data_IF_155736457257
#
_entry.id   IF_155736457257
#
_cell.length_a   1.000
_cell.length_b   1.000
_cell.length_c   1.000
_cell.angle_alpha   90.00
_cell.angle_beta   90.00
_cell.angle_gamma   90.00
#
_symmetry.space_group_name_H-M   'P 1'
#
loop_
_entity.id
_entity.type
_entity.pdbx_description
1 polymer ?
#
# COMPACT_ATOMS: atom_id res chain seq x y z
N UNK A 1 -6.17 15.01 34.04
CA UNK A 1 -6.39 13.62 32.70
C UNK A 1 -6.65 13.61 31.42
N UNK A 2 -5.84 13.22 30.52
CA UNK A 2 -6.13 13.19 28.89
C UNK A 2 -7.33 11.91 28.56
N UNK A 3 -8.48 12.25 28.43
CA UNK A 3 -9.43 11.46 27.79
C UNK A 3 -9.35 11.17 26.97
N UNK A 4 -8.54 9.40 27.37
CA UNK A 4 -8.74 8.45 25.96
C UNK A 4 -10.21 8.56 25.20
N UNK A 5 -10.23 9.63 24.15
CA UNK A 5 -11.31 10.09 22.92
C UNK A 5 -10.42 8.38 22.39
N UNK A 6 -11.85 7.47 22.19
CA UNK A 6 -11.62 6.12 21.25
C UNK A 6 -11.82 6.86 20.23
N UNK A 7 -10.73 6.46 19.32
CA UNK A 7 -10.88 6.22 17.69
C UNK A 7 -12.05 6.27 16.98
N UNK A 8 -12.15 7.18 16.10
CA UNK A 8 -13.58 7.32 14.94
C UNK A 8 -13.33 5.80 14.24
N UNK A 9 -11.90 6.16 13.50
CA UNK A 9 -12.08 5.00 12.33
C UNK A 9 -10.77 3.79 12.67
N UNK A 10 -11.31 2.67 12.43
CA UNK A 10 -10.38 1.82 12.73
C UNK A 10 -9.49 0.97 11.14
N UNK A 11 -8.53 1.72 10.76
CA UNK A 11 -7.69 1.10 10.01
C UNK A 11 -6.73 -0.55 9.71
N UNK A 12 -7.51 -1.50 9.44
CA UNK A 12 -6.70 -2.48 9.03
C UNK A 12 -5.47 -2.92 8.19
N UNK A 13 -4.46 -2.88 8.21
CA UNK A 13 -3.83 -3.71 7.67
C UNK A 13 -3.56 -4.97 7.00
N UNK A 14 -4.31 -5.60 6.73
CA UNK A 14 -4.31 -7.45 6.41
C UNK A 14 -3.12 -7.54 5.78
N UNK A 15 -2.15 -6.86 5.45
CA UNK A 15 -0.95 -6.75 4.73
C UNK A 15 -1.32 -6.89 3.31
N UNK A 16 -0.43 -6.91 2.38
CA UNK A 16 -0.31 -6.62 1.31
C UNK A 16 0.84 -7.86 0.71
N UNK A 17 0.69 -8.52 -0.12
CA UNK A 17 1.62 -9.53 -1.06
C UNK A 17 1.52 -9.59 -2.45
N UNK A 18 2.01 -8.83 -3.03
CA UNK A 18 1.79 -8.46 -4.90
C UNK A 18 2.90 -8.59 -5.48
N UNK A 19 3.28 -8.97 -6.82
CA UNK A 19 4.49 -9.12 -7.24
C UNK A 19 5.44 -8.32 -7.57
N UNK A 20 4.64 -6.60 -7.22
CA UNK A 20 5.64 -5.80 -7.59
C UNK A 20 5.02 -4.86 -5.93
N UNK A 21 4.56 -5.35 -4.98
CA UNK A 21 4.28 -4.54 -3.75
C UNK A 21 4.41 -5.78 -2.08
N UNK A 22 4.98 -5.05 -1.55
CA UNK A 22 5.37 -5.99 -0.33
C UNK A 22 4.43 -5.22 0.62
N UNK A 23 3.83 -5.23 1.43
CA UNK A 23 3.34 -4.95 3.17
C UNK A 23 2.98 -6.09 4.39
N UNK A 24 3.74 -7.17 4.06
CA UNK A 24 4.18 -8.27 5.53
C UNK A 24 5.20 -8.17 5.81
N UNK A 25 5.69 -7.68 7.35
CA UNK A 25 6.86 -7.40 8.50
C UNK A 25 7.91 -7.97 7.38
N UNK A 26 8.89 -7.20 7.63
CA UNK A 26 9.19 -6.20 8.15
C UNK A 26 8.85 -4.50 7.26
N UNK A 27 7.97 -4.69 6.03
CA UNK A 27 7.20 -3.80 5.29
C UNK A 27 6.00 -3.28 5.74
N UNK A 28 5.94 -1.84 5.10
CA UNK A 28 4.85 -0.94 5.67
C UNK A 28 4.55 -1.09 3.86
N UNK A 29 2.87 -1.37 3.38
CA UNK A 29 3.00 -0.60 1.67
C UNK A 29 2.46 0.28 1.73
N UNK A 30 2.71 0.45 0.96
CA UNK A 30 2.26 2.09 -0.31
C UNK A 30 0.86 1.86 -0.64
N UNK A 31 -0.02 0.76 -0.60
CA UNK A 31 -1.61 0.39 -0.07
C UNK A 31 -2.56 0.94 1.02
N UNK A 32 -1.78 0.62 2.04
CA UNK A 32 -2.49 1.23 3.32
C UNK A 32 -2.08 2.31 3.86
N UNK A 33 -0.70 2.79 3.45
CA UNK A 33 -0.40 4.52 3.25
C UNK A 33 -1.49 5.21 2.72
N UNK A 34 -1.40 5.02 1.86
CA UNK A 34 -2.41 5.55 0.74
C UNK A 34 -3.49 6.06 1.37
N UNK A 35 -4.30 4.93 1.71
CA UNK A 35 -5.88 5.12 2.38
C UNK A 35 -6.02 5.68 4.01
N UNK A 36 -4.67 5.24 4.14
CA UNK A 36 -4.32 6.58 5.99
C UNK A 36 -4.24 7.93 5.56
N UNK A 37 -3.24 8.20 4.14
CA UNK A 37 -3.23 9.59 3.42
C UNK A 37 -4.31 10.46 3.45
N UNK A 38 -5.37 9.66 2.64
CA UNK A 38 -6.99 9.83 2.72
C UNK A 38 -7.17 10.35 4.31
N UNK A 39 -7.09 9.91 5.48
CA UNK A 39 -7.86 9.77 6.28
C UNK A 39 -6.89 11.20 6.82
N UNK A 40 -6.00 11.09 6.71
CA UNK A 40 -4.85 12.25 7.15
C UNK A 40 -5.28 13.44 6.45
N UNK A 41 -5.54 14.05 5.35
CA UNK A 41 -6.26 14.60 4.39
C UNK A 41 -7.48 15.15 4.97
N UNK A 42 -8.46 14.32 5.43
CA UNK A 42 -9.41 14.37 5.79
C UNK A 42 -9.58 15.02 7.64
N UNK A 43 -8.22 15.12 8.18
CA UNK A 43 -8.22 15.03 9.36
C UNK A 43 -9.40 14.36 9.92
N UNK A 44 -9.11 13.06 9.63
CA UNK A 44 -9.81 11.89 10.30
C UNK A 44 -9.10 11.36 11.48
N UNK A 45 -9.56 11.14 13.11
CA UNK A 45 -9.04 10.46 14.04
C UNK A 45 -9.38 9.43 13.94
N UNK A 46 -8.20 8.11 13.59
CA UNK A 46 -8.30 6.62 13.17
C UNK A 46 -7.26 5.95 14.06
N UNK A 47 -7.16 4.76 14.06
CA UNK A 47 -6.26 3.54 14.70
C UNK A 47 -6.10 2.41 13.52
N UNK A 48 -4.77 3.00 13.66
CA UNK A 48 -3.85 2.00 12.53
C UNK A 48 -3.63 0.45 13.96
N UNK A 49 -3.89 -0.72 12.75
CA UNK A 49 -3.56 -1.65 13.52
C UNK A 49 -3.25 -2.68 12.20
N UNK A 50 -1.83 -3.61 12.60
CA UNK A 50 -1.66 -4.51 11.93
C UNK A 50 -2.60 -5.90 12.28
N UNK A 51 -2.19 -6.76 11.21
CA UNK A 51 -3.41 -8.12 11.44
C UNK A 51 -2.73 -8.61 12.59
N UNK A 52 -1.56 -8.51 12.82
CA UNK A 52 -0.76 -9.57 14.05
C UNK A 52 -1.48 -8.43 15.13
N UNK A 53 -1.35 -7.46 14.91
CA UNK A 53 -2.00 -6.45 16.53
C UNK A 53 -3.21 -7.14 16.33
N UNK A 54 -4.22 -6.76 15.61
CA UNK A 54 -5.43 -7.29 15.65
C UNK A 54 -5.36 -8.73 16.40
N UNK A 55 -4.47 -9.96 15.81
CA UNK A 55 -5.19 -11.06 16.39
C UNK A 55 -4.43 -11.09 17.71
N UNK A 56 -3.45 -10.22 18.21
CA UNK A 56 -2.98 -10.29 19.88
C UNK A 56 -4.12 -9.39 20.47
N UNK A 57 -4.69 -8.32 19.56
CA UNK A 57 -5.75 -7.93 20.43
C UNK A 57 -6.90 -8.97 21.03
N UNK A 58 -7.58 -9.69 19.48
CA UNK A 58 -8.52 -10.64 19.92
C UNK A 58 -8.31 -11.70 21.26
N UNK A 59 -6.73 -11.92 21.35
CA UNK A 59 -6.45 -13.15 22.22
C UNK A 59 -5.94 -12.09 23.99
N UNK A 60 -5.62 -10.78 23.78
CA UNK A 60 -6.18 -10.01 25.55
C UNK A 60 -7.21 -10.17 25.92
N UNK A 61 -8.18 -9.51 24.54
CA UNK A 61 -9.45 -8.67 25.35
C UNK A 61 -10.55 -9.53 24.92
N UNK A 62 -10.47 -11.05 24.22
CA UNK A 62 -11.48 -11.62 24.04
C UNK A 62 -12.84 -10.81 23.43
N UNK A 63 -13.86 -11.62 22.98
CA UNK A 63 -14.94 -11.17 22.31
C UNK A 63 -15.55 -10.01 22.44
N UNK A 64 -15.87 -9.67 24.15
CA UNK A 64 -16.27 -8.19 24.82
C UNK A 64 -15.38 -7.40 24.53
N UNK A 65 -14.12 -7.29 24.65
CA UNK A 65 -13.08 -6.57 23.89
C UNK A 65 -13.60 -5.82 22.89
N UNK A 66 -13.66 -6.72 21.62
CA UNK A 66 -13.51 -6.38 20.42
C UNK A 66 -15.08 -5.97 20.25
N UNK A 67 -16.27 -6.51 20.62
CA UNK A 67 -17.24 -5.77 21.02
C UNK A 67 -17.40 -4.09 20.94
N UNK A 68 -16.61 -3.87 22.70
CA UNK A 68 -16.53 -2.54 22.63
C UNK A 68 -15.72 -1.99 21.90
N UNK A 69 -14.78 -2.25 21.10
CA UNK A 69 -14.10 -1.43 20.47
C UNK A 69 -14.97 -1.39 19.27
N UNK A 70 -15.52 -2.53 18.62
CA UNK A 70 -15.83 -2.27 16.94
C UNK A 70 -17.34 -1.30 17.62
N UNK A 71 -17.92 -1.01 18.86
CA UNK A 71 -19.29 -0.16 18.87
C UNK A 71 -18.71 0.86 19.35
N UNK A 72 -17.37 1.37 19.41
CA UNK A 72 -16.75 3.12 19.35
C UNK A 72 -16.08 3.37 17.95
N UNK A 73 -16.65 2.79 16.87
CA UNK A 73 -16.22 3.05 15.88
C UNK A 73 -16.85 3.58 15.33
N UNK A 74 -16.69 5.00 14.34
CA UNK A 74 -17.40 5.66 13.28
C UNK A 74 -17.48 5.03 11.77
N UNK A 75 -16.59 4.39 11.78
CA UNK A 75 -15.99 4.04 10.24
C UNK A 75 -14.45 2.83 10.45
N UNK A 76 -14.97 2.04 9.34
CA UNK A 76 -13.91 1.35 8.99
C UNK A 76 -13.57 0.70 8.19
N UNK A 77 -12.15 0.39 7.60
CA UNK A 77 -11.21 0.48 6.35
C UNK A 77 -10.25 -1.06 6.75
N UNK A 78 -9.84 -1.53 5.32
CA UNK A 78 -8.94 -2.98 5.27
C UNK A 78 -8.49 -2.65 4.17
N UNK A 79 -7.02 -3.16 3.84
CA UNK A 79 -6.55 -3.53 2.91
C UNK A 79 -6.25 -5.09 3.10
N UNK A 80 -6.54 -5.84 2.45
CA UNK A 80 -6.01 -7.31 2.21
C UNK A 80 -5.73 -7.53 0.83
N UNK A 81 -4.42 -7.53 0.34
CA UNK A 81 -3.64 -7.74 -1.05
C UNK A 81 -2.86 -9.14 -1.41
N UNK A 82 -2.65 -9.68 -0.13
CA UNK A 82 -1.94 -11.22 -0.41
C UNK A 82 -2.82 -11.60 -1.66
N UNK A 83 -2.31 -12.06 -2.32
CA UNK A 83 -2.42 -13.00 -3.98
C UNK A 83 -1.48 -14.31 -4.81
N UNK A 84 -0.38 -13.93 -3.66
CA UNK A 84 0.84 -15.44 -4.39
C UNK A 84 0.90 -16.20 -2.89
N UNK A 85 0.37 -17.54 -3.07
CA UNK A 85 1.23 -18.53 -2.16
C UNK A 85 2.50 -18.23 -1.50
N UNK A 86 2.38 -17.90 -0.48
CA UNK A 86 3.92 -17.91 0.15
C UNK A 86 4.01 -18.44 2.00
N UNK A 87 5.01 -18.96 1.89
CA UNK A 87 5.53 -18.56 3.17
C UNK A 87 6.01 -17.85 3.73
N UNK A 88 5.34 -17.12 4.75
CA UNK A 88 5.76 -15.67 5.47
C UNK A 88 6.71 -16.02 6.52
N UNK A 89 7.94 -15.42 6.81
CA UNK A 89 8.37 -15.64 7.90
C UNK A 89 8.14 -14.73 9.10
N UNK A 90 7.57 -13.48 9.25
CA UNK A 90 7.34 -13.32 10.15
C UNK A 90 5.60 -12.81 10.63
N UNK A 91 4.88 -12.31 9.89
CA UNK A 91 3.31 -12.15 9.55
C UNK A 91 2.90 -13.05 8.26
N UNK A 92 1.91 -13.50 8.89
CA UNK A 92 0.94 -13.82 8.09
C UNK A 92 -0.46 -12.59 7.22
N UNK A 93 -0.84 -12.77 6.04
CA UNK A 93 -1.74 -12.29 5.61
C UNK A 93 -2.80 -12.50 6.37
N UNK A 94 -3.72 -11.88 6.47
CA UNK A 94 -5.41 -12.19 6.65
C UNK A 94 -5.88 -12.90 5.88
N UNK A 95 -6.61 -13.94 6.32
CA UNK A 95 -7.35 -14.78 5.77
C UNK A 95 -8.82 -14.24 5.62
N UNK A 96 -9.27 -14.64 4.14
CA UNK A 96 -10.70 -14.58 4.43
C UNK A 96 -12.04 -15.12 5.16
N UNK A 97 -11.09 -16.12 6.73
CA UNK A 97 -12.18 -16.41 7.32
C UNK A 97 -12.09 -15.50 8.75
N UNK A 98 -10.95 -14.67 8.87
CA UNK A 98 -10.42 -13.65 9.30
C UNK A 98 -11.69 -12.88 9.49
N UNK A 99 -11.48 -11.99 8.16
CA UNK A 99 -11.80 -11.27 7.30
C UNK A 99 -13.59 -11.07 7.94
N UNK A 100 -14.33 -12.39 7.48
CA UNK A 100 -15.67 -12.89 7.52
C UNK A 100 -15.76 -12.42 8.71
N UNK A 101 -14.88 -12.86 9.94
CA UNK A 101 -15.62 -12.97 11.28
C UNK A 101 -15.31 -11.23 11.74
N UNK A 102 -14.17 -10.69 11.14
CA UNK A 102 -14.64 -9.26 11.51
C UNK A 102 -15.56 -8.38 10.92
N UNK A 103 -15.87 -9.04 9.32
CA UNK A 103 -17.02 -8.19 8.79
C UNK A 103 -18.21 -9.08 9.65
N UNK A 104 -18.56 -9.59 10.27
CA UNK A 104 -19.40 -9.97 11.22
C UNK A 104 -20.26 -9.42 12.67
N UNK A 105 -18.71 -8.95 12.90
CA UNK A 105 -18.89 -8.26 14.53
C UNK A 105 -18.45 -6.83 13.96
N UNK A 106 -18.74 -6.01 13.11
CA UNK A 106 -18.99 -4.45 12.82
C UNK A 106 -20.23 -4.12 13.08
N UNK A 107 -21.03 -2.93 13.35
CA UNK A 107 -21.61 -2.14 13.49
C UNK A 107 -21.97 -1.75 12.22
N UNK A 108 -23.41 -2.11 12.10
CA UNK A 108 -24.18 -2.02 10.74
C UNK A 108 -24.82 -0.55 10.26
N UNK A 109 -24.15 0.05 10.82
CA UNK A 109 -24.85 1.66 10.57
C UNK A 109 -23.41 2.51 10.00
N UNK A 110 -22.08 1.95 10.09
CA UNK A 110 -20.77 2.59 10.29
C UNK A 110 -20.55 2.18 8.30
N UNK A 111 -19.79 3.39 8.31
CA UNK A 111 -19.35 3.20 7.09
C UNK A 111 -18.23 1.94 7.03
N UNK A 112 -17.79 1.30 5.85
CA UNK A 112 -17.26 -0.02 5.97
C UNK A 112 -16.50 0.03 4.60
N UNK A 113 -15.00 -0.44 4.37
CA UNK A 113 -14.57 -0.25 2.57
C UNK A 113 -13.28 -1.10 3.12
N UNK A 114 -13.59 -2.31 2.41
CA UNK A 114 -12.06 -3.17 2.34
C UNK A 114 -11.51 -3.27 0.57
N UNK A 115 -10.59 -3.22 0.62
CA UNK A 115 -9.74 -2.81 -0.37
C UNK A 115 -8.72 -4.08 -0.68
N UNK A 116 -7.86 -3.99 -1.96
CA UNK A 116 -6.59 -4.77 -2.04
C UNK A 116 -6.97 -5.61 -2.96
N UNK A 117 -5.74 -7.06 -3.73
CA UNK A 117 -6.26 -7.96 -4.76
C UNK A 117 -7.11 -9.06 -3.94
N UNK A 118 -6.29 -9.40 -2.77
CA UNK A 118 -7.29 -10.41 -2.26
C UNK A 118 -8.69 -10.39 -2.26
N UNK A 119 -9.30 -9.33 -1.55
CA UNK A 119 -10.88 -8.39 -1.97
C UNK A 119 -11.03 -9.20 -3.17
N UNK A 120 -10.69 -8.82 -4.06
CA UNK A 120 -10.97 -8.80 -5.55
C UNK A 120 -11.11 -10.25 -6.07
N UNK A 121 -10.10 -11.14 -5.76
CA UNK A 121 -9.62 -12.33 -5.82
C UNK A 121 -11.25 -13.07 -4.86
N UNK A 122 -11.66 -12.57 -3.82
CA UNK A 122 -12.10 -13.71 -3.00
C UNK A 122 -14.01 -12.89 -3.54
N UNK A 123 -14.08 -11.47 -3.77
CA UNK A 123 -15.23 -11.75 -4.62
C UNK A 123 -15.35 -12.40 -6.07
N UNK A 124 -14.31 -12.52 -6.51
CA UNK A 124 -14.30 -13.61 -7.88
C UNK A 124 -14.93 -15.06 -7.59
N UNK A 125 -14.52 -15.50 -6.50
CA UNK A 125 -14.97 -16.81 -5.78
C UNK A 125 -16.09 -16.88 -4.90
N UNK A 126 -16.61 -15.96 -5.20
CA UNK A 126 -18.15 -16.04 -4.39
C UNK A 126 -18.63 -14.92 -3.41
N UNK A 127 -17.00 -14.70 -2.54
CA UNK A 127 -17.92 -14.10 -1.64
C UNK A 127 -18.41 -12.62 -1.86
N UNK A 128 -19.58 -11.94 -1.28
CA UNK A 128 -20.67 -10.67 -1.56
C UNK A 128 -21.23 -10.63 -0.13
N UNK A 129 -20.49 -10.24 1.08
CA UNK A 129 -21.29 -9.99 2.26
C UNK A 129 -22.21 -9.20 1.82
N UNK A 130 -23.94 -9.76 2.53
CA UNK A 130 -24.77 -8.89 2.28
C UNK A 130 -25.18 -7.42 3.83
N UNK A 131 -24.27 -6.66 3.52
CA UNK A 131 -24.05 -6.02 5.16
C UNK A 131 -24.42 -4.31 3.99
N UNK A 132 -25.23 -3.85 4.84
CA UNK A 132 -25.32 -2.51 4.92
C UNK A 132 -24.56 -1.60 5.46
N UNK A 133 -23.81 -0.71 4.34
CA UNK A 133 -22.85 0.26 4.58
C UNK A 133 -21.25 0.11 4.47
N UNK A 134 -21.44 -1.71 3.85
CA UNK A 134 -19.84 -2.04 3.70
C UNK A 134 -19.97 -1.87 1.68
N UNK A 135 -18.17 -1.68 1.60
CA UNK A 135 -18.48 -1.43 0.56
C UNK A 135 -16.80 -2.87 -0.12
N UNK A 136 -17.20 -3.06 -1.10
CA UNK A 136 -15.51 -4.21 -1.75
C UNK A 136 -14.89 -3.52 -2.81
N UNK A 137 -14.22 -2.32 -2.46
CA UNK A 137 -13.70 -1.78 -3.44
C UNK A 137 -12.52 -2.89 -4.14
N UNK A 138 -12.88 -2.14 -5.96
CA UNK A 138 -12.12 -3.45 -6.83
C UNK A 138 -11.45 -2.60 -7.53
N UNK A 139 -10.93 -0.96 -7.52
CA UNK A 139 -10.57 -0.22 -7.79
C UNK A 139 -9.76 0.07 -6.61
N UNK A 140 -8.63 1.23 -6.93
CA UNK A 140 -8.23 2.51 -5.74
C UNK A 140 -8.84 2.50 -4.96
N UNK A 141 -8.13 1.99 -3.49
CA UNK A 141 -9.06 2.32 -2.11
C UNK A 141 -9.05 3.70 -1.43
N UNK A 142 -7.99 3.96 -1.50
CA UNK A 142 -8.10 5.48 -1.31
C UNK A 142 -8.77 6.53 -1.97
N UNK A 143 -8.60 6.38 -3.18
CA UNK A 143 -9.99 7.09 -4.27
C UNK A 143 -11.05 6.80 -3.75
N UNK A 144 -11.65 5.88 -3.70
CA UNK A 144 -13.14 5.21 -3.74
C UNK A 144 -13.66 5.99 -1.91
N UNK A 145 -12.47 5.77 -0.62
CA UNK A 145 -13.19 6.25 0.44
C UNK A 145 -12.81 7.90 0.04
N UNK A 146 -11.89 8.45 -0.07
CA UNK A 146 -12.05 9.77 -0.68
C UNK A 146 -13.22 10.33 -1.10
N UNK A 147 -13.53 9.49 -2.10
CA UNK A 147 -15.10 9.96 -2.85
C UNK A 147 -16.14 9.91 -1.86
N UNK A 148 -16.38 8.40 -0.89
CA UNK A 148 -17.28 8.71 0.30
C UNK A 148 -16.97 9.76 1.10
N UNK A 149 -16.16 9.95 1.64
CA UNK A 149 -15.95 11.31 2.67
C UNK A 149 -16.42 12.33 1.86
N UNK A 150 -16.18 12.71 0.79
CA UNK A 150 -16.63 14.16 -0.06
C UNK A 150 -18.38 14.34 -0.12
N UNK A 151 -18.61 12.86 -0.42
CA UNK A 151 -20.22 12.88 -1.02
C UNK A 151 -21.20 11.93 -0.55
N UNK A 152 -20.53 11.03 0.32
CA UNK A 152 -21.37 10.18 1.14
C UNK A 152 -21.88 8.95 0.67
N UNK A 153 -21.64 9.11 -0.66
CA UNK A 153 -21.85 7.89 -1.90
C UNK A 153 -20.90 7.03 -2.07
N UNK A 154 -20.36 5.72 -1.87
CA UNK A 154 -19.64 4.51 -2.39
C UNK A 154 -20.04 4.93 -3.90
N UNK A 155 -18.73 4.52 -4.36
CA UNK A 155 -18.63 4.29 -5.64
C UNK A 155 -16.74 3.96 -6.12
N UNK A 156 -16.63 3.22 -7.04
CA UNK A 156 -15.44 2.63 -7.64
C UNK A 156 -14.50 3.85 -8.49
N UNK A 157 -13.76 4.17 -7.53
CA UNK A 157 -13.38 5.38 -7.98
C UNK A 157 -11.48 4.97 -8.30
N UNK A 158 -10.96 5.56 -9.48
CA UNK A 158 -9.11 5.58 -9.72
C UNK A 158 -8.51 6.86 -9.15
N UNK A 159 -7.72 6.82 -8.32
CA UNK A 159 -6.83 8.12 -8.27
C UNK A 159 -6.49 8.72 -9.85
N UNK A 160 -6.34 10.35 -9.57
CA UNK A 160 -5.39 11.23 -10.74
C UNK A 160 -3.81 11.04 -9.92
N UNK A 161 -3.27 11.63 -11.01
CA UNK A 161 -1.87 11.92 -10.59
C UNK A 161 -1.77 13.05 -9.24
N UNK A 162 -2.54 13.89 -9.18
CA UNK A 162 -2.11 14.63 -8.05
C UNK A 162 -2.55 14.60 -6.61
N UNK A 163 -3.90 13.51 -6.63
CA UNK A 163 -4.39 12.85 -5.84
C UNK A 163 -2.97 11.48 -4.91
N UNK A 164 -2.58 11.39 -6.10
CA UNK A 164 -1.59 9.99 -6.02
C UNK A 164 -0.47 10.52 -5.54
N UNK A 165 0.04 11.50 -5.26
CA UNK A 165 1.36 12.32 -4.90
C UNK A 165 1.01 12.92 -3.63
N UNK A 166 -0.24 13.63 -2.90
CA UNK A 166 -1.12 14.24 -2.20
C UNK A 166 -0.94 12.99 -1.09
N UNK A 167 -1.78 11.72 -1.38
CA UNK A 167 -2.15 10.64 -0.74
C UNK A 167 -0.78 9.45 -0.21
N UNK A 168 0.47 9.88 -1.31
CA UNK A 168 1.64 9.31 -0.95
C UNK A 168 2.45 9.96 -0.28
N UNK A 169 2.36 11.60 0.30
CA UNK A 169 2.89 12.54 1.07
C UNK A 169 2.02 12.31 2.57
N UNK A 170 1.07 12.70 2.91
CA UNK A 170 0.02 12.34 3.55
C UNK A 170 0.20 10.90 4.03
N UNK A 171 0.43 9.75 3.48
CA UNK A 171 0.28 8.40 3.91
C UNK A 171 1.99 8.24 4.63
N UNK A 172 2.85 8.61 3.98
CA UNK A 172 4.71 8.79 4.46
C UNK A 172 4.31 9.53 5.95
N UNK A 173 3.66 10.50 6.17
CA UNK A 173 3.56 11.13 7.83
C UNK A 173 1.85 10.45 8.71
N UNK A 174 1.62 9.50 7.77
CA UNK A 174 0.45 8.71 8.20
C UNK A 174 0.62 7.47 9.77
N UNK A 175 -0.33 7.67 10.72
CA UNK A 175 -0.20 6.84 11.69
C UNK A 175 0.29 4.85 11.40
N UNK A 176 -0.13 5.13 9.76
CA UNK A 176 0.52 3.45 9.03
C UNK A 176 1.90 3.71 9.15
N UNK A 177 2.85 4.69 9.42
CA UNK A 177 4.54 4.78 10.05
C UNK A 177 4.30 4.59 11.03
N UNK A 178 4.32 5.85 11.20
CA UNK A 178 4.34 6.12 13.12
C UNK A 178 4.10 5.22 13.90
N UNK A 179 3.09 4.81 13.89
CA UNK A 179 2.80 3.24 14.74
C UNK A 179 2.91 1.97 14.30
N UNK A 180 3.79 1.74 13.41
CA UNK A 180 4.35 0.45 12.82
C UNK A 180 5.01 0.18 13.74
N UNK A 181 4.78 -1.35 13.95
CA UNK A 181 5.30 -2.30 15.42
C UNK A 181 7.24 -2.18 14.81
N UNK A 182 7.28 -2.60 13.24
CA UNK A 182 8.69 -2.47 13.12
C UNK A 182 9.53 -1.02 13.17
N UNK A 183 8.89 0.19 13.28
CA UNK A 183 9.79 1.57 13.15
C UNK A 183 10.53 1.69 14.19
N UNK A 184 10.07 0.50 15.40
CA UNK A 184 11.22 1.19 16.44
C UNK A 184 11.24 2.15 17.05
N UNK A 185 12.48 3.08 17.94
CA UNK A 185 12.26 4.13 18.66
C UNK A 185 13.90 4.49 17.83
N UNK A 186 14.25 5.83 18.12
CA UNK A 186 15.25 5.96 17.87
C UNK A 186 16.31 5.67 18.82
N UNK A 187 16.05 5.54 19.77
CA UNK A 187 17.74 4.87 20.08
C UNK A 187 17.75 3.51 20.12
N UNK A 188 16.71 2.26 19.18
CA UNK A 188 16.66 1.50 18.68
C UNK A 188 15.88 1.38 17.45
N UNK A 189 16.03 1.78 16.60
CA UNK A 189 15.30 1.33 15.57
C UNK A 189 15.04 0.18 14.58
N UNK A 190 13.95 -0.37 14.46
CA UNK A 190 13.55 -1.37 13.77
C UNK A 190 13.68 -1.54 12.34
N UNK A 191 13.29 -2.63 12.15
CA UNK A 191 13.68 -3.07 10.76
C UNK A 191 12.74 -2.68 9.85
N UNK A 192 11.94 -1.99 10.09
CA UNK A 192 10.84 -1.36 9.14
C UNK A 192 11.17 -1.24 7.78
N UNK A 193 10.85 -1.78 6.62
CA UNK A 193 11.56 -1.01 5.24
C UNK A 193 10.09 -0.33 4.57
N UNK A 194 10.23 0.84 4.18
CA UNK A 194 8.94 1.57 3.64
C UNK A 194 9.11 1.66 2.12
N UNK A 195 7.87 0.70 1.46
CA UNK A 195 7.60 0.21 0.53
C UNK A 195 7.20 1.67 -0.38
N UNK A 196 7.89 1.86 -1.56
CA UNK A 196 7.76 3.13 -2.22
C UNK A 196 6.80 2.88 -3.95
N UNK A 197 5.60 3.00 -3.60
CA UNK A 197 5.31 2.73 -5.14
C UNK A 197 6.04 3.63 -5.97
N UNK A 198 6.72 3.23 -7.01
CA UNK A 198 7.36 4.47 -8.15
C UNK A 198 6.58 4.29 -9.56
N UNK A 199 5.89 3.32 -9.84
CA UNK A 199 5.00 3.26 -10.75
C UNK A 199 3.84 2.40 -10.66
N UNK A 200 2.61 2.07 -11.31
CA UNK A 200 1.93 1.47 -11.63
C UNK A 200 1.68 0.73 -13.04
N UNK A 201 1.82 -0.56 -13.27
CA UNK A 201 1.55 -1.33 -14.32
C UNK A 201 2.92 -2.13 -14.97
N UNK A 202 2.76 -2.51 -16.08
CA UNK A 202 3.41 -3.17 -16.50
C UNK A 202 4.36 -2.71 -18.30
N UNK A 203 5.37 -2.63 -18.45
CA UNK A 203 5.54 -2.16 -19.97
C UNK A 203 5.26 -3.13 -20.58
N UNK A 204 5.58 -4.37 -20.25
CA UNK A 204 5.01 -5.74 -21.12
C UNK A 204 3.25 -5.85 -20.86
N UNK A 205 2.51 -4.69 -20.86
CA UNK A 205 1.15 -4.83 -20.28
C UNK A 205 0.63 -5.59 -21.55
N UNK A 206 1.04 -5.36 -23.01
CA UNK A 206 0.20 -6.14 -24.20
C UNK A 206 0.55 -7.53 -23.94
N UNK A 207 1.43 -8.10 -23.68
CA UNK A 207 1.99 -9.60 -23.64
C UNK A 207 3.26 -9.84 -22.54
N UNK A 208 2.22 -9.76 -21.16
CA UNK A 208 3.32 -9.77 -19.95
C UNK A 208 3.24 -11.27 -19.47
N UNK A 209 3.44 -11.73 -18.65
CA UNK A 209 3.88 -12.81 -17.80
C UNK A 209 2.33 -13.32 -17.47
N UNK A 210 1.68 -14.72 -17.55
CA UNK A 210 0.00 -14.72 -17.90
C UNK A 210 0.05 -15.19 -16.43
N UNK A 211 0.97 -15.44 -14.71
CA UNK A 211 1.09 -15.66 -13.58
C UNK A 211 1.24 -14.09 -13.01
N UNK A 212 1.10 -13.03 -13.71
CA UNK A 212 1.52 -11.72 -13.09
C UNK A 212 0.18 -10.56 -13.34
N UNK A 213 0.36 -10.30 -12.03
CA UNK A 213 -0.90 -8.95 -11.67
C UNK A 213 -1.02 -7.72 -12.56
N UNK A 214 0.38 -7.44 -12.77
CA UNK A 214 1.00 -6.48 -13.36
C UNK A 214 0.52 -5.64 -14.67
N UNK A 215 0.52 -6.50 -15.33
CA UNK A 215 0.02 -6.51 -16.60
C UNK A 215 -1.73 -5.98 -16.99
N UNK A 216 -2.49 -6.39 -15.94
CA UNK A 216 -3.90 -6.65 -15.80
C UNK A 216 -3.95 -4.95 -15.37
N UNK A 217 -3.23 -4.31 -14.70
CA UNK A 217 -3.11 -3.03 -14.31
C UNK A 217 -3.38 -1.09 -15.51
N UNK A 218 -2.44 -2.32 -16.51
CA UNK A 218 -2.83 -1.24 -17.87
C UNK A 218 -1.55 -1.13 -18.37
N UNK A 219 -1.19 0.08 -18.95
CA UNK A 219 -0.39 1.13 -19.51
C UNK A 219 0.37 1.45 -18.12
N UNK A 220 1.61 1.27 -18.16
CA UNK A 220 2.61 1.74 -16.75
C UNK A 220 2.02 3.42 -16.93
N UNK A 221 1.98 3.71 -15.47
CA UNK A 221 1.86 5.10 -15.15
C UNK A 221 2.77 5.53 -13.98
N UNK A 222 3.58 6.33 -14.26
CA UNK A 222 4.93 6.69 -13.61
C UNK A 222 4.43 8.44 -12.37
N UNK A 223 5.45 7.77 -10.99
CA UNK A 223 5.33 9.10 -10.39
C UNK A 223 6.89 9.36 -10.88
N UNK A 224 6.66 11.10 -10.36
CA UNK A 224 7.96 12.02 -11.00
C UNK A 224 9.02 11.86 -9.68
N UNK A 225 10.18 11.60 -10.03
CA UNK A 225 11.65 11.40 -8.87
C UNK A 225 11.70 12.25 -7.93
N UNK A 226 11.08 13.45 -8.07
CA UNK A 226 10.78 14.44 -7.37
C UNK A 226 9.76 13.98 -6.26
N UNK A 227 8.95 13.86 -6.39
CA UNK A 227 7.69 13.56 -5.56
C UNK A 227 8.24 12.28 -4.31
N UNK A 228 9.04 11.13 -5.39
CA UNK A 228 9.12 10.15 -4.51
C UNK A 228 10.07 10.26 -3.84
N UNK A 229 11.53 11.15 -4.03
CA UNK A 229 11.95 11.93 -2.96
C UNK A 229 11.69 12.30 -1.69
N UNK A 230 10.54 13.57 -2.28
CA UNK A 230 9.68 14.07 -0.65
C UNK A 230 8.90 12.96 -0.15
N UNK A 231 8.31 12.31 -0.92
CA UNK A 231 7.66 11.23 0.25
C UNK A 231 8.91 10.45 1.70
N UNK A 232 9.94 9.85 0.64
CA UNK A 232 11.16 9.15 1.18
C UNK A 232 11.45 10.31 2.24
N UNK A 233 11.61 11.53 2.37
CA UNK A 233 12.27 12.53 2.95
C UNK A 233 11.17 12.73 4.01
N UNK A 234 9.64 12.62 3.83
CA UNK A 234 8.88 12.63 4.98
C UNK A 234 8.87 12.02 6.01
N UNK A 235 8.66 10.79 5.39
CA UNK A 235 9.12 8.96 5.94
C UNK A 235 10.36 9.21 6.77
N UNK A 236 11.35 9.53 6.46
CA UNK A 236 12.79 9.68 7.28
C UNK A 236 12.47 10.79 8.13
N UNK A 237 11.73 12.07 8.23
CA UNK A 237 11.45 12.28 9.10
C UNK A 237 10.65 11.91 10.74
N UNK A 238 10.25 10.18 10.59
CA UNK A 238 9.40 9.55 11.22
C UNK A 238 10.34 8.83 11.74
N UNK A 239 11.55 8.75 11.11
CA UNK A 239 12.57 7.55 11.49
C UNK A 239 12.66 6.25 10.56
N UNK A 240 12.14 6.29 9.73
CA UNK A 240 12.63 5.34 8.71
C UNK A 240 13.87 5.62 8.18
N UNK A 241 14.52 4.20 8.02
CA UNK A 241 16.13 3.95 7.58
C UNK A 241 16.25 2.86 6.55
N UNK A 242 15.22 2.16 6.06
CA UNK A 242 15.19 1.59 4.86
C UNK A 242 14.26 1.53 3.87
N UNK A 243 14.52 1.33 2.74
CA UNK A 243 13.19 2.11 1.70
C UNK A 243 13.36 0.84 0.30
N UNK A 244 12.75 0.80 0.08
CA UNK A 244 12.19 -0.44 -0.94
C UNK A 244 11.30 0.49 -2.21
N UNK A 245 11.82 0.36 -3.25
CA UNK A 245 11.53 0.85 -4.66
C UNK A 245 10.58 -0.29 -5.20
N UNK A 246 9.32 -0.02 -4.63
CA UNK A 246 8.12 -0.91 -5.22
C UNK A 246 7.23 -0.53 -6.03
N UNK A 247 6.58 -1.18 -6.73
CA UNK A 247 5.44 -1.07 -7.87
C UNK A 247 6.46 -1.37 -9.49
N UNK A 248 7.54 -1.73 -8.97
CA UNK A 248 8.88 -1.02 -10.54
C UNK A 248 8.57 -3.04 -10.82
N UNK A 249 8.01 -2.92 -11.82
CA UNK A 249 7.87 -4.50 -12.55
C UNK A 249 9.53 -4.41 -13.41
N UNK A 250 10.03 -3.65 -13.32
CA UNK A 250 11.20 -3.62 -14.40
C UNK A 250 11.68 -1.99 -13.96
N UNK A 251 13.39 -2.27 -13.07
CA UNK A 251 14.04 -1.02 -12.96
C UNK A 251 14.10 -0.31 -14.26
N UNK A 252 14.81 -1.06 -15.02
CA UNK A 252 15.04 -0.55 -16.72
C UNK A 252 14.72 0.37 -17.40
N UNK A 253 13.13 0.18 -17.01
CA UNK A 253 12.15 0.78 -18.04
C UNK A 253 10.93 2.08 -17.29
N UNK A 254 11.74 2.37 -15.96
CA UNK A 254 11.23 3.56 -15.02
C UNK A 254 11.54 4.60 -16.34
N UNK A 255 10.31 5.57 -16.53
CA UNK A 255 10.11 6.55 -18.05
C UNK A 255 10.84 6.14 -19.06
N UNK A 256 10.86 5.30 -19.38
CA UNK A 256 11.31 4.14 -20.80
C UNK A 256 10.34 5.13 -22.09
N UNK A 257 11.43 4.61 -22.84
CA UNK A 257 11.20 5.32 -24.65
C UNK A 257 10.22 4.31 -25.06
N UNK A 258 9.00 4.51 -25.44
CA UNK A 258 8.35 3.87 -26.43
C UNK A 258 7.81 2.54 -25.57
N UNK A 259 7.24 3.36 -24.73
CA UNK A 259 6.40 1.93 -23.63
C UNK A 259 4.98 1.26 -24.76
N UNK A 260 4.68 2.34 -25.33
CA UNK A 260 3.31 1.91 -26.03
C UNK A 260 3.41 1.45 -26.95
N UNK A 261 4.84 0.95 -27.62
CA UNK A 261 5.03 0.83 -29.21
C UNK A 261 5.86 -0.02 -29.59
N UNK A 262 6.96 -0.52 -28.60
CA UNK A 262 7.92 -1.44 -28.05
C UNK A 262 7.60 -2.69 -27.53
N UNK A 263 7.96 -3.58 -28.02
CA UNK A 263 8.17 -4.92 -27.11
C UNK A 263 8.89 -4.82 -26.13
N UNK A 264 9.95 -4.46 -26.42
CA UNK A 264 11.55 -4.07 -25.53
C UNK A 264 11.65 -2.13 -25.51
N UNK A 265 11.08 -1.22 -24.70
CA UNK A 265 11.35 -0.30 -24.24
C UNK A 265 12.45 -0.20 -24.36
N UNK A 266 12.89 1.21 -24.98
CA UNK A 266 14.76 1.78 -24.42
C UNK A 266 14.51 2.51 -23.38
N UNK A 267 15.23 1.46 -22.21
CA UNK A 267 15.93 2.49 -21.34
C UNK A 267 16.13 4.05 -21.42
N UNK A 268 16.28 4.86 -20.20
CA UNK A 268 16.23 5.91 -20.35
C UNK A 268 16.84 6.34 -19.17
N UNK A 269 18.01 6.21 -18.45
CA UNK A 269 18.83 6.38 -17.23
C UNK A 269 18.66 7.47 -16.36
N UNK A 270 18.37 8.73 -16.90
CA UNK A 270 18.12 9.72 -16.89
C UNK A 270 17.03 9.77 -15.25
N UNK A 271 16.31 9.52 -15.54
CA UNK A 271 15.29 9.71 -14.26
C UNK A 271 15.27 8.77 -12.97
N UNK A 272 15.40 7.75 -13.19
CA UNK A 272 16.51 6.84 -12.25
C UNK A 272 17.35 7.12 -11.80
N UNK A 273 18.42 7.57 -12.15
CA UNK A 273 19.75 8.03 -11.38
C UNK A 273 19.20 9.32 -10.79
N UNK A 274 18.22 10.25 -11.28
CA UNK A 274 18.14 11.55 -10.25
C UNK A 274 17.53 10.88 -8.96
N UNK A 275 16.66 9.96 -9.30
CA UNK A 275 15.59 9.07 -8.40
C UNK A 275 16.78 8.69 -7.07
N UNK A 276 17.89 7.57 -7.70
CA UNK A 276 18.52 6.73 -6.93
C UNK A 276 19.40 8.13 -6.26
N UNK A 277 20.18 8.53 -6.70
CA UNK A 277 20.83 9.72 -6.65
C UNK A 277 20.63 10.74 -5.15
N UNK A 278 19.21 11.25 -5.58
CA UNK A 278 18.59 12.02 -4.94
C UNK A 278 17.87 11.36 -3.58
N UNK A 279 17.23 10.20 -3.45
CA UNK A 279 17.43 9.00 -1.89
C UNK A 279 18.57 9.13 -1.21
N UNK A 280 19.82 8.58 -2.15
CA UNK A 280 20.97 8.71 -1.53
C UNK A 280 21.42 9.57 -0.59
N UNK A 281 21.58 11.04 -1.18
CA UNK A 281 21.79 12.27 -0.70
C UNK A 281 21.00 12.46 1.08
N UNK A 282 20.17 11.52 0.94
CA UNK A 282 19.59 11.56 2.73
C UNK A 282 20.56 10.62 3.55
N UNK A 283 21.46 10.92 4.45
CA UNK A 283 22.08 10.29 5.14
C UNK A 283 21.71 9.58 5.63
N UNK A 284 20.24 9.33 6.57
CA UNK A 284 19.13 9.10 7.12
C UNK A 284 19.21 7.38 6.94
N UNK A 285 18.99 7.40 5.04
CA UNK A 285 19.03 6.33 4.51
C UNK A 285 19.86 5.06 4.52
N UNK A 286 19.55 4.01 5.28
CA UNK A 286 20.70 3.27 5.46
C UNK A 286 20.80 2.05 4.46
N UNK A 287 19.26 1.56 3.83
CA UNK A 287 19.22 0.49 2.86
C UNK A 287 18.10 0.87 1.86
N UNK A 288 18.36 0.45 0.88
CA UNK A 288 17.94 0.95 -0.31
C UNK A 288 17.75 0.05 -1.52
N UNK A 289 16.66 -0.49 -1.30
CA UNK A 289 16.28 -2.30 -2.22
C UNK A 289 15.91 -1.24 -3.76
N UNK A 290 16.14 -1.81 -4.99
CA UNK A 290 15.09 -1.74 -6.30
C UNK A 290 14.34 -3.10 -6.30
N UNK A 291 13.74 -3.18 -6.90
CA UNK A 291 12.65 -4.15 -7.11
C UNK A 291 13.52 -5.13 -8.25
N UNK A 292 12.34 -5.72 -9.55
CA UNK A 292 13.26 -6.55 -10.30
C UNK A 292 14.16 -5.49 -11.16
N UNK A 293 14.73 -6.35 -12.38
CA UNK A 293 15.47 -5.80 -13.74
C UNK A 293 15.19 -7.01 -14.91
N UNK A 294 14.84 -7.06 -15.36
CA UNK A 294 14.63 -7.43 -16.91
C UNK A 294 15.36 -7.96 -17.55
N UNK A 295 16.42 -9.20 -17.77
CA UNK A 295 17.63 -9.43 -18.32
C UNK A 295 17.22 -9.07 -19.99
N UNK A 296 16.10 -9.13 -20.27
CA UNK A 296 16.21 -9.17 -21.91
C UNK A 296 15.44 -7.49 -22.49
N UNK A 297 15.52 -6.51 -21.42
CA UNK A 297 15.73 -5.21 -21.68
C UNK A 297 16.83 -4.98 -21.96
N UNK A 298 17.99 -5.14 -21.33
CA UNK A 298 19.29 -5.10 -21.35
C UNK A 298 19.89 -6.10 -22.40
N UNK A 299 19.66 -6.81 -22.52
CA UNK A 299 19.86 -7.76 -24.09
C UNK A 299 19.79 -7.02 -25.00
N UNK A 300 18.30 -6.50 -25.29
CA UNK A 300 17.74 -5.69 -26.52
C UNK A 300 18.43 -4.19 -26.54
N UNK A 301 18.64 -3.71 -25.76
CA UNK A 301 19.31 -2.48 -25.35
C UNK A 301 20.81 -2.40 -24.26
N UNK A 302 21.92 -3.10 -24.94
CA UNK A 302 22.98 -3.12 -24.11
C UNK A 302 23.58 -1.74 -24.12
N UNK A 303 24.20 -0.85 -24.98
CA UNK A 303 24.61 0.27 -24.77
C UNK A 303 23.69 1.82 -23.92
N UNK A 304 22.60 1.57 -24.00
CA UNK A 304 21.54 2.59 -22.83
C UNK A 304 21.01 1.51 -21.82
N UNK A 305 21.59 0.33 -21.44
CA UNK A 305 21.26 -0.26 -20.51
C UNK A 305 22.64 -0.43 -19.42
N UNK A 306 24.13 0.32 -20.03
CA UNK A 306 25.25 0.05 -19.37
C UNK A 306 25.14 1.26 -18.77
N UNK A 307 24.82 3.10 -19.32
CA UNK A 307 24.62 4.24 -18.69
C UNK A 307 23.52 4.08 -16.98
#
# INVERSE_FOLDING_TARGET
>A
MVEQTTPKWLVLDGYEDEPAAFGVPPYVGFHIRYLCGVLEQHNLDYRYMTIDQWREFVRQKGAIGVEKLMESLDGFACIAGAVVPGKYLRGTPISINEMKDIVRNLPSEIPAILGGWAIRGWRQQGWNPLRKNLFLAVQDTDATLNNFLNTGNWKHCRRNAEQWTEWAHYGANSKAVKFHPDLGSEEKPGPLTYEVEVYQGCVRFKRGCKFCIEPKKGVPIWRSPEDIIEEVRIAHELGVKHVRLGGMTDTYTYMADGVKELEYPTPNPEPIAKLLHGLRNDERLEILHTDNGNPSIIAENLEPSEE
#
